data_IF_418059299539
#
_entry.id   IF_418059299539
#
_cell.length_a   1.000
_cell.length_b   1.000
_cell.length_c   1.000
_cell.angle_alpha   90.00
_cell.angle_beta   90.00
_cell.angle_gamma   90.00
#
_symmetry.space_group_name_H-M   'P 1'
#
loop_
_entity.id
_entity.type
_entity.pdbx_description
1 polymer ?
#
# COMPACT_ATOMS: atom_id res chain seq x y z
N UNK A 1 -10.99 -32.90 -18.12
CA UNK A 1 -12.28 -32.10 -18.72
C UNK A 1 -12.01 -30.81 -19.50
N UNK A 2 -11.61 -30.74 -20.49
CA UNK A 2 -11.54 -29.44 -20.56
C UNK A 2 -12.61 -27.98 -20.95
N UNK A 3 -12.51 -27.53 -19.93
CA UNK A 3 -13.19 -26.32 -19.84
C UNK A 3 -12.80 -24.87 -20.56
N UNK A 4 -13.51 -25.27 -22.20
CA UNK A 4 -13.43 -24.01 -22.90
C UNK A 4 -14.00 -22.71 -22.88
N UNK A 5 -13.64 -21.71 -22.59
CA UNK A 5 -14.22 -20.20 -22.44
C UNK A 5 -14.94 -19.81 -22.95
N UNK A 6 -16.37 -20.11 -23.35
CA UNK A 6 -17.31 -19.51 -24.24
C UNK A 6 -17.22 -17.88 -23.98
N UNK A 7 -17.18 -16.75 -24.76
CA UNK A 7 -17.34 -15.46 -24.46
C UNK A 7 -18.19 -15.01 -25.92
N UNK A 8 -19.61 -15.11 -25.68
CA UNK A 8 -20.75 -14.61 -26.15
C UNK A 8 -20.39 -13.13 -26.68
N UNK A 9 -19.66 -13.05 -28.00
CA UNK A 9 -19.73 -11.69 -28.66
C UNK A 9 -20.94 -11.89 -30.10
N UNK A 10 -21.67 -10.65 -29.68
CA UNK A 10 -22.21 -10.18 -31.19
C UNK A 10 -21.66 -10.63 -32.50
N UNK A 11 -22.35 -11.01 -33.61
CA UNK A 11 -21.70 -11.05 -34.85
C UNK A 11 -21.09 -9.51 -35.46
N UNK A 12 -21.97 -8.81 -35.31
CA UNK A 12 -21.69 -7.20 -35.24
C UNK A 12 -20.37 -6.70 -34.92
N UNK A 13 -20.13 -7.13 -34.00
CA UNK A 13 -19.42 -6.47 -32.96
C UNK A 13 -17.35 -7.13 -33.93
N UNK A 14 -17.40 -8.51 -33.54
CA UNK A 14 -16.83 -9.04 -34.04
C UNK A 14 -16.43 -8.66 -35.73
N UNK A 15 -17.64 -8.53 -37.01
CA UNK A 15 -17.58 -8.68 -38.50
C UNK A 15 -17.64 -7.25 -38.55
N UNK A 16 -17.91 -6.22 -37.53
CA UNK A 16 -18.10 -4.48 -37.96
C UNK A 16 -19.39 -4.59 -38.57
N UNK A 17 -19.95 -3.82 -39.55
CA UNK A 17 -20.97 -3.02 -40.27
C UNK A 17 -20.71 -2.58 -41.36
N UNK A 18 -21.28 -2.56 -42.62
CA UNK A 18 -21.24 -2.24 -43.72
C UNK A 18 -22.01 -0.89 -44.13
N UNK A 19 -21.06 -0.12 -45.31
CA UNK A 19 -21.29 0.86 -45.17
C UNK A 19 -22.96 1.49 -45.97
N UNK A 20 -23.76 2.01 -45.76
CA UNK A 20 -25.12 2.05 -46.10
C UNK A 20 -24.72 3.80 -46.92
N UNK A 21 -25.80 4.09 -47.37
CA UNK A 21 -25.97 5.17 -48.31
C UNK A 21 -26.07 6.46 -47.37
N UNK A 22 -26.49 6.31 -45.78
CA UNK A 22 -26.51 7.31 -44.66
C UNK A 22 -25.53 7.15 -43.79
N UNK A 23 -24.93 5.85 -43.62
CA UNK A 23 -23.71 5.65 -42.16
C UNK A 23 -22.70 5.11 -42.78
N UNK A 24 -21.32 5.38 -42.79
CA UNK A 24 -20.45 4.83 -43.21
C UNK A 24 -19.95 3.46 -42.23
N UNK A 25 -19.59 2.46 -42.65
CA UNK A 25 -19.37 1.34 -41.83
C UNK A 25 -18.35 1.26 -40.68
N UNK A 26 -18.47 0.45 -40.10
CA UNK A 26 -17.39 0.66 -38.68
C UNK A 26 -16.84 -1.13 -38.90
N UNK A 27 -15.66 -0.68 -39.27
CA UNK A 27 -14.48 -2.36 -39.09
C UNK A 27 -14.87 -2.67 -37.60
N UNK A 28 -14.84 -4.23 -37.70
CA UNK A 28 -15.08 -5.08 -36.82
C UNK A 28 -13.68 -5.16 -36.05
N UNK A 29 -14.21 -6.22 -35.22
CA UNK A 29 -12.55 -6.19 -34.43
C UNK A 29 -11.39 -7.82 -34.66
N UNK A 30 -12.07 -8.23 -35.70
CA UNK A 30 -11.14 -9.50 -36.92
C UNK A 30 -10.32 -8.30 -37.90
N UNK A 31 -11.13 -7.56 -38.19
CA UNK A 31 -10.65 -6.42 -39.51
C UNK A 31 -9.68 -5.16 -38.69
N UNK A 32 -9.61 -5.22 -37.80
CA UNK A 32 -8.66 -3.95 -37.24
C UNK A 32 -7.32 -5.07 -36.29
N UNK A 33 -7.74 -6.63 -36.08
CA UNK A 33 -6.44 -7.44 -35.70
C UNK A 33 -6.42 -6.78 -34.25
N UNK A 34 -7.60 -6.30 -33.67
CA UNK A 34 -7.88 -5.87 -31.97
C UNK A 34 -8.73 -7.00 -31.24
N UNK A 35 -7.97 -6.83 -29.70
CA UNK A 35 -8.97 -7.81 -29.47
C UNK A 35 -9.44 -6.75 -28.01
N UNK A 36 -11.04 -6.99 -28.25
CA UNK A 36 -11.86 -5.91 -27.01
C UNK A 36 -11.54 -6.82 -25.85
N UNK A 37 -11.04 -5.85 -24.92
CA UNK A 37 -11.27 -6.47 -23.24
C UNK A 37 -12.59 -5.31 -22.71
N UNK A 38 -13.53 -6.44 -22.30
CA UNK A 38 -14.25 -5.61 -21.77
C UNK A 38 -14.39 -5.26 -20.52
N UNK A 39 -14.63 -4.18 -19.89
CA UNK A 39 -14.90 -3.41 -18.87
C UNK A 39 -15.80 -4.60 -17.80
N UNK A 40 -15.27 -4.73 -16.20
CA UNK A 40 -16.11 -5.38 -15.04
C UNK A 40 -17.31 -5.93 -14.96
N UNK A 41 -17.75 -4.52 -15.77
CA UNK A 41 -19.66 -4.36 -16.02
C UNK A 41 -20.12 -5.29 -17.16
N UNK A 42 -19.58 -5.93 -18.09
CA UNK A 42 -19.72 -6.25 -19.16
C UNK A 42 -19.29 -7.65 -18.44
N UNK A 43 -18.68 -8.65 -17.77
CA UNK A 43 -18.18 -9.35 -18.16
C UNK A 43 -19.72 -10.28 -17.32
N UNK A 44 -19.86 -11.55 -18.14
CA UNK A 44 -20.85 -12.38 -17.51
C UNK A 44 -20.69 -13.28 -16.34
N UNK A 45 -19.71 -13.86 -16.06
CA UNK A 45 -19.53 -14.18 -14.67
C UNK A 45 -18.85 -13.18 -13.45
N UNK A 46 -19.40 -13.02 -12.74
CA UNK A 46 -19.33 -12.22 -11.66
C UNK A 46 -18.09 -12.25 -11.01
N UNK A 47 -17.51 -13.11 -11.16
CA UNK A 47 -15.89 -13.83 -10.92
C UNK A 47 -15.05 -13.23 -11.48
N UNK A 48 -15.32 -13.32 -12.71
CA UNK A 48 -14.23 -13.06 -14.17
C UNK A 48 -13.69 -11.70 -13.89
N UNK A 49 -13.80 -10.44 -12.71
CA UNK A 49 -13.38 -9.59 -12.54
C UNK A 49 -12.87 -9.39 -11.35
N UNK A 50 -12.48 -10.75 -10.83
CA UNK A 50 -11.67 -10.53 -9.65
C UNK A 50 -10.18 -11.06 -9.51
N UNK A 51 -9.36 -10.06 -9.26
CA UNK A 51 -8.03 -10.17 -9.53
C UNK A 51 -7.32 -9.93 -8.29
N UNK A 52 -7.03 -11.70 -8.26
CA UNK A 52 -6.10 -12.20 -7.48
C UNK A 52 -4.94 -11.57 -6.97
N UNK A 53 -4.54 -10.33 -6.44
CA UNK A 53 -3.26 -9.74 -6.76
C UNK A 53 -2.52 -9.71 -5.26
N UNK A 54 -1.01 -10.38 -5.32
CA UNK A 54 -0.26 -10.31 -4.54
C UNK A 54 0.99 -10.01 -4.95
N UNK A 55 1.83 -9.59 -3.56
CA UNK A 55 3.06 -8.95 -3.35
C UNK A 55 4.46 -10.56 -3.48
N UNK A 56 5.52 -10.51 -4.29
CA UNK A 56 6.46 -11.37 -4.14
C UNK A 56 7.51 -10.82 -4.81
N UNK A 57 8.77 -11.76 -3.72
CA UNK A 57 9.98 -11.10 -4.37
C UNK A 57 11.24 -11.43 -3.25
N UNK A 58 11.95 -11.15 -4.02
CA UNK A 58 14.03 -11.63 -2.62
C UNK A 58 14.00 -10.27 -1.52
N UNK A 59 14.74 -10.35 -0.94
CA UNK A 59 15.19 -9.89 0.02
C UNK A 59 15.35 -8.16 -0.61
N UNK A 60 15.72 -7.59 -1.87
CA UNK A 60 16.37 -6.51 -2.55
C UNK A 60 14.95 -5.83 -2.69
N UNK A 61 13.69 -7.08 -3.37
CA UNK A 61 12.30 -6.12 -3.29
C UNK A 61 11.48 -6.02 -2.26
N UNK A 62 12.00 -6.68 -0.80
CA UNK A 62 11.30 -5.99 0.49
C UNK A 62 12.02 -4.78 1.04
N UNK A 63 13.33 -4.48 0.79
CA UNK A 63 13.78 -3.49 0.72
C UNK A 63 13.52 -2.33 0.66
N UNK A 64 13.03 -2.74 -1.11
CA UNK A 64 12.60 -0.97 -1.93
C UNK A 64 11.35 -1.24 -1.49
N UNK A 65 10.39 -2.01 -0.93
CA UNK A 65 9.30 -1.65 -0.70
C UNK A 65 8.72 -1.15 0.56
N UNK A 66 10.09 -1.45 1.62
CA UNK A 66 9.95 -0.85 3.19
C UNK A 66 10.38 0.88 2.74
N UNK A 67 11.35 0.72 1.82
CA UNK A 67 11.65 2.03 1.45
C UNK A 67 11.21 3.34 0.83
N UNK A 68 10.03 2.64 0.05
CA UNK A 68 9.19 3.58 -0.83
C UNK A 68 8.03 3.55 0.14
N UNK A 69 7.44 2.62 1.23
CA UNK A 69 6.28 3.10 2.11
C UNK A 69 6.97 4.04 3.07
N UNK A 70 8.30 3.89 3.52
CA UNK A 70 8.93 4.97 4.53
C UNK A 70 8.58 6.72 3.25
N UNK A 71 9.20 6.49 2.31
CA UNK A 71 9.32 7.98 1.72
C UNK A 71 7.90 8.29 1.37
N UNK A 72 6.47 7.84 1.38
CA UNK A 72 5.35 8.07 0.81
C UNK A 72 4.86 8.46 2.29
N UNK A 73 5.33 7.36 3.35
CA UNK A 73 4.92 8.30 4.88
C UNK A 73 5.21 9.45 5.18
N UNK A 74 6.58 9.63 4.84
CA UNK A 74 7.18 11.02 5.55
C UNK A 74 6.96 12.48 4.13
N UNK A 75 6.78 11.88 2.89
CA UNK A 75 6.37 13.22 1.70
C UNK A 75 4.58 13.40 2.71
N UNK A 76 3.73 12.54 3.18
CA UNK A 76 2.43 12.16 3.26
C UNK A 76 2.46 13.24 4.91
N UNK A 77 3.72 13.13 5.67
CA UNK A 77 3.62 14.03 7.09
C UNK A 77 4.48 15.33 6.55
N UNK A 78 4.85 15.68 5.62
CA UNK A 78 5.36 17.06 4.72
C UNK A 78 4.37 17.78 4.75
N UNK A 79 3.15 17.73 3.90
CA UNK A 79 2.34 17.60 3.02
C UNK A 79 1.39 17.77 4.02
N UNK A 80 1.30 17.23 5.11
CA UNK A 80 0.48 17.51 7.03
C UNK A 80 0.89 18.85 7.15
N UNK A 81 2.26 19.00 7.78
CA UNK A 81 2.62 19.94 8.09
C UNK A 81 2.19 21.17 7.66
N UNK A 82 2.69 20.99 6.21
CA UNK A 82 2.54 22.53 5.48
C UNK A 82 1.09 22.62 5.29
N UNK A 83 -0.28 21.92 5.29
CA UNK A 83 -1.71 21.54 4.96
C UNK A 83 -2.29 22.35 6.42
N UNK A 84 -1.75 22.40 7.52
CA UNK A 84 -1.57 22.89 8.82
C UNK A 84 -1.22 24.32 9.14
N UNK A 85 0.14 24.63 8.49
CA UNK A 85 0.32 25.74 8.79
C UNK A 85 0.10 27.11 7.44
N UNK A 86 -0.53 26.36 6.53
CA UNK A 86 -1.16 26.88 5.06
C UNK A 86 -2.37 27.53 5.21
N UNK A 87 -3.16 26.53 5.90
CA UNK A 87 -4.60 26.52 6.12
C UNK A 87 -5.01 25.61 4.85
N UNK A 88 -4.53 24.97 4.29
CA UNK A 88 -4.94 24.41 2.80
C UNK A 88 -5.23 23.40 2.76
N UNK A 89 -6.36 22.33 1.78
CA UNK A 89 -6.72 21.33 2.05
C UNK A 89 -5.49 20.36 1.39
N UNK A 90 -5.54 19.19 2.61
CA UNK A 90 -4.74 17.70 2.29
C UNK A 90 -5.16 17.32 0.98
N UNK A 91 -3.97 16.44 0.06
CA UNK A 91 -3.90 16.27 -1.14
C UNK A 91 -4.78 14.86 -0.99
N UNK A 92 -6.17 14.51 -1.69
CA UNK A 92 -6.90 13.19 -1.58
C UNK A 92 -5.61 11.78 -2.09
N UNK A 93 -5.16 11.98 -2.84
CA UNK A 93 -4.38 11.28 -3.30
C UNK A 93 -2.63 10.61 -2.70
N UNK A 94 -2.52 9.53 -2.53
CA UNK A 94 -1.06 9.66 -2.25
C UNK A 94 -0.22 9.72 -3.09
N UNK A 95 1.00 10.47 -2.59
CA UNK A 95 2.57 10.55 -3.63
C UNK A 95 3.01 9.29 -3.86
N UNK A 96 2.37 7.79 -4.74
CA UNK A 96 2.83 6.90 -4.65
C UNK A 96 3.74 6.80 -5.48
N UNK A 97 3.90 7.66 -6.89
CA UNK A 97 4.79 7.83 -8.19
C UNK A 97 6.15 8.96 -7.77
N UNK A 98 6.46 9.26 -6.33
CA UNK A 98 7.85 9.29 -5.76
C UNK A 98 8.83 8.56 -5.60
N UNK A 99 9.82 9.31 -6.00
CA UNK A 99 11.31 8.38 -5.73
C UNK A 99 12.15 9.03 -5.07
N UNK A 100 13.16 8.91 -4.11
CA UNK A 100 14.36 9.54 -3.84
C UNK A 100 15.00 10.62 -3.96
N UNK A 101 15.40 10.25 -5.49
CA UNK A 101 15.82 10.73 -6.59
C UNK A 101 15.02 12.16 -7.23
N UNK A 102 13.62 12.35 -6.46
CA UNK A 102 12.92 13.48 -6.65
C UNK A 102 13.17 14.58 -5.39
N UNK A 103 13.74 14.22 -4.35
CA UNK A 103 13.96 15.24 -3.28
C UNK A 103 14.95 16.02 -3.30
N UNK A 104 15.28 16.98 -2.94
CA UNK A 104 16.12 17.77 -2.46
C UNK A 104 16.10 18.88 -1.34
N UNK A 105 17.37 18.84 -1.14
CA UNK A 105 17.92 19.96 0.17
C UNK A 105 17.40 19.20 1.20
N UNK A 106 17.20 19.64 2.40
CA UNK A 106 16.62 19.11 3.46
C UNK A 106 15.79 18.07 4.00
N UNK A 107 15.16 17.97 2.31
CA UNK A 107 13.89 16.90 2.38
C UNK A 107 14.55 15.52 2.08
N UNK A 108 16.09 15.83 1.11
CA UNK A 108 16.74 14.41 0.50
C UNK A 108 17.48 14.32 1.90
N UNK A 109 17.77 14.87 2.86
CA UNK A 109 18.92 14.45 4.00
C UNK A 109 18.08 14.24 4.75
N UNK A 110 17.02 14.38 4.83
CA UNK A 110 15.95 13.66 6.02
C UNK A 110 15.86 12.49 5.96
N UNK A 111 15.47 12.23 4.31
CA UNK A 111 14.98 11.21 3.80
C UNK A 111 16.26 10.32 3.79
N UNK A 112 17.42 10.28 3.70
CA UNK A 112 18.48 9.53 3.89
C UNK A 112 18.91 9.54 5.12
N UNK A 113 18.31 10.21 6.10
CA UNK A 113 18.86 9.94 7.45
C UNK A 113 17.48 8.76 7.75
N UNK A 114 16.49 8.77 7.40
CA UNK A 114 15.55 7.97 7.78
C UNK A 114 15.59 6.17 7.21
N UNK A 115 16.00 6.56 6.11
CA UNK A 115 16.45 5.51 5.27
C UNK A 115 17.50 4.32 5.85
N UNK A 116 18.63 5.37 5.91
CA UNK A 116 19.98 4.86 6.71
C UNK A 116 19.88 4.24 8.21
N UNK A 117 18.48 4.39 8.75
CA UNK A 117 17.94 4.08 10.55
C UNK A 117 16.81 2.95 10.21
N UNK A 118 15.77 2.56 9.20
CA UNK A 118 15.58 1.40 8.63
C UNK A 118 16.79 0.41 8.39
N UNK A 119 17.42 0.90 7.43
CA UNK A 119 18.08 0.00 6.81
C UNK A 119 19.37 -0.76 8.34
N UNK A 120 19.59 0.35 9.48
CA UNK A 120 20.03 -0.60 10.73
C UNK A 120 19.45 -1.30 11.66
N UNK A 121 18.16 -1.19 11.23
CA UNK A 121 16.75 -2.09 11.94
C UNK A 121 16.80 -3.12 12.09
N UNK A 122 17.05 -3.85 12.98
CA UNK A 122 17.19 -5.45 12.93
C UNK A 122 15.28 -6.10 12.95
N UNK A 123 14.62 -5.01 13.80
CA UNK A 123 13.02 -5.67 13.55
C UNK A 123 12.47 -5.67 12.19
N UNK A 124 12.93 -4.68 11.22
CA UNK A 124 12.49 -4.37 9.68
C UNK A 124 13.36 -5.37 8.71
N UNK A 125 14.73 -5.19 9.28
CA UNK A 125 15.62 -6.48 8.50
C UNK A 125 14.88 -7.92 8.75
N UNK A 126 14.41 -8.44 10.06
CA UNK A 126 13.78 -9.32 10.45
C UNK A 126 12.86 -9.95 9.47
N UNK A 127 11.33 -8.70 9.09
CA UNK A 127 10.93 -8.68 8.60
C UNK A 127 11.25 -8.69 6.51
N UNK A 128 12.01 -7.98 6.37
CA UNK A 128 12.67 -8.35 5.08
C UNK A 128 12.90 -10.04 4.67
N UNK A 129 14.10 -10.62 5.56
CA UNK A 129 14.08 -11.99 5.06
C UNK A 129 12.79 -12.97 5.77
N UNK A 130 12.25 -12.87 6.63
CA UNK A 130 10.80 -13.68 7.20
C UNK A 130 9.90 -13.42 5.89
N UNK A 131 9.81 -12.26 5.00
CA UNK A 131 8.53 -12.40 3.78
C UNK A 131 9.33 -12.12 2.72
N UNK A 132 10.37 -12.14 2.31
CA UNK A 132 11.42 -13.04 1.29
C UNK A 132 11.57 -14.54 0.91
N UNK A 133 11.44 -15.43 2.33
CA UNK A 133 11.66 -16.67 2.21
C UNK A 133 10.86 -17.50 1.36
N UNK A 134 11.59 -18.15 0.65
CA UNK A 134 10.71 -19.00 -0.90
C UNK A 134 9.90 -18.42 -1.35
N UNK A 135 10.15 -16.87 -1.67
CA UNK A 135 9.56 -16.04 -3.13
C UNK A 135 8.15 -16.46 -2.44
N UNK A 136 7.80 -16.16 -1.34
CA UNK A 136 5.79 -16.47 -0.63
C UNK A 136 5.60 -15.47 -1.45
N UNK A 137 4.14 -15.74 -1.62
CA UNK A 137 2.84 -14.72 -2.31
C UNK A 137 2.20 -13.87 -1.79
N UNK A 138 2.41 -12.64 -0.75
CA UNK A 138 1.78 -12.04 0.07
C UNK A 138 0.62 -11.21 -0.40
N UNK A 139 -0.69 -11.54 -0.15
CA UNK A 139 -1.68 -10.99 -0.20
C UNK A 139 -2.06 -9.65 0.79
N UNK A 140 -2.87 -8.62 0.06
CA UNK A 140 -3.38 -7.57 0.75
C UNK A 140 -3.83 -7.82 2.11
N UNK A 141 -4.56 -8.58 2.25
CA UNK A 141 -4.79 -9.10 3.95
C UNK A 141 -3.47 -8.49 4.94
N UNK A 142 -2.39 -9.68 4.61
CA UNK A 142 -1.23 -9.98 5.42
C UNK A 142 -0.63 -8.87 4.76
N UNK A 143 -0.29 -8.08 3.92
CA UNK A 143 0.18 -6.64 3.95
C UNK A 143 -0.07 -6.09 4.50
N UNK A 144 -1.60 -5.64 4.42
CA UNK A 144 -2.19 -4.90 5.35
C UNK A 144 -2.29 -4.77 7.07
N UNK A 145 -1.85 -6.40 7.00
CA UNK A 145 -1.81 -6.51 8.89
C UNK A 145 -0.27 -6.21 9.29
N UNK A 146 0.99 -6.84 7.98
CA UNK A 146 2.26 -6.25 8.27
C UNK A 146 2.80 -4.96 8.57
N UNK A 147 1.70 -4.30 7.73
CA UNK A 147 2.44 -2.60 7.54
C UNK A 147 1.98 -2.29 8.58
N UNK A 148 0.46 -2.12 9.34
CA UNK A 148 -0.68 -1.62 10.53
C UNK A 148 0.65 -1.99 11.64
N UNK A 149 1.25 -3.22 11.19
CA UNK A 149 1.85 -3.34 12.75
C UNK A 149 3.22 -2.37 12.72
N UNK A 150 3.98 -2.82 11.43
CA UNK A 150 5.45 -1.98 11.51
C UNK A 150 5.28 -0.22 11.50
N UNK A 151 3.76 0.08 11.08
CA UNK A 151 3.75 1.51 10.42
C UNK A 151 4.18 2.48 12.13
N UNK A 152 3.42 1.75 12.89
CA UNK A 152 3.72 3.51 14.48
C UNK A 152 5.31 3.52 14.51
N UNK A 153 6.22 2.05 14.63
CA UNK A 153 7.77 2.41 14.63
C UNK A 153 8.40 3.34 12.91
N UNK A 154 7.68 2.63 12.28
CA UNK A 154 8.38 3.74 10.68
C UNK A 154 7.77 5.50 10.89
N UNK A 155 6.59 5.59 11.54
CA UNK A 155 6.14 7.08 12.03
C UNK A 155 7.15 7.85 12.82
N UNK A 156 7.45 6.72 13.59
CA UNK A 156 8.00 7.18 14.64
C UNK A 156 9.54 7.40 14.45
N UNK A 157 9.88 6.66 13.33
CA UNK A 157 11.35 7.36 12.70
C UNK A 157 11.67 8.67 11.84
N UNK A 158 10.00 8.53 10.92
CA UNK A 158 9.56 10.16 10.29
C UNK A 158 9.15 11.43 11.14
N UNK A 159 9.05 10.98 12.08
CA UNK A 159 8.65 12.25 13.05
C UNK A 159 10.17 12.79 13.59
N UNK A 160 10.99 11.67 14.09
CA UNK A 160 12.11 11.34 14.95
C UNK A 160 12.63 12.31 14.07
N UNK A 161 13.09 12.04 12.88
CA UNK A 161 13.69 13.04 11.56
C UNK A 161 13.73 14.11 11.39
N UNK A 162 12.42 14.51 10.99
CA UNK A 162 11.68 15.63 10.59
C UNK A 162 11.78 16.79 11.67
N UNK A 163 11.54 16.42 12.78
CA UNK A 163 12.19 17.19 13.80
C UNK A 163 13.80 17.63 14.48
N UNK A 164 14.51 16.75 13.60
CA UNK A 164 16.08 16.86 13.97
C UNK A 164 16.54 17.77 12.37
N UNK A 165 15.41 17.48 11.24
CA UNK A 165 15.69 18.79 10.35
C UNK A 165 14.89 19.67 9.93
N UNK A 166 14.20 19.86 10.94
CA UNK A 166 13.57 21.25 10.98
C UNK A 166 12.49 21.13 10.33
N UNK A 167 12.16 19.80 9.99
CA UNK A 167 10.85 19.67 8.86
C UNK A 167 9.59 19.84 9.41
N UNK A 168 9.37 19.22 10.55
CA UNK A 168 8.07 19.38 11.38
C UNK A 168 8.07 20.17 12.70
N UNK A 169 7.35 20.62 13.18
CA UNK A 169 6.99 20.86 14.45
C UNK A 169 6.55 19.92 15.49
N UNK A 170 6.23 18.63 15.07
CA UNK A 170 6.00 18.12 15.85
C UNK A 170 6.80 17.21 16.92
N UNK A 171 6.95 17.20 18.30
CA UNK A 171 8.15 16.80 19.05
C UNK A 171 8.10 15.12 19.12
N UNK A 172 8.84 14.48 19.06
CA UNK A 172 8.93 13.27 18.94
C UNK A 172 9.16 13.16 20.53
N UNK A 173 8.63 12.05 21.58
CA UNK A 173 8.72 11.60 22.79
C UNK A 173 10.32 11.06 22.72
N UNK A 174 11.50 11.52 23.63
CA UNK A 174 12.53 11.41 23.47
C UNK A 174 13.02 9.67 24.00
N UNK A 175 13.68 9.25 23.37
CA UNK A 175 15.33 8.40 23.76
C UNK A 175 14.31 6.62 24.25
N UNK A 176 14.75 5.67 23.01
CA UNK A 176 15.44 4.27 23.60
C UNK A 176 15.50 3.87 22.23
N UNK A 177 16.04 2.93 21.95
CA UNK A 177 16.56 1.84 20.33
C UNK A 177 15.20 1.41 20.29
N UNK A 178 14.27 0.57 21.00
CA UNK A 178 13.00 0.54 21.09
C UNK A 178 12.17 1.75 21.41
N UNK A 179 11.65 2.45 21.42
CA UNK A 179 11.03 3.64 21.74
C UNK A 179 9.47 2.94 22.52
N UNK A 180 9.17 2.03 21.76
CA UNK A 180 7.94 1.54 21.46
C UNK A 180 7.53 0.31 22.65
N UNK A 181 8.95 -0.23 22.67
CA UNK A 181 8.95 -1.59 23.76
C UNK A 181 8.08 -2.98 22.77
N UNK A 182 7.72 -2.77 21.57
CA UNK A 182 7.39 -3.09 20.34
C UNK A 182 7.94 -4.31 19.72
N UNK A 183 9.33 -4.80 20.46
CA UNK A 183 10.08 -5.97 19.18
C UNK A 183 9.46 -7.05 19.95
N UNK A 184 8.93 -7.97 21.16
CA UNK A 184 8.54 -8.37 21.11
C UNK A 184 7.07 -9.20 20.56
N UNK A 185 6.27 -8.31 20.03
CA UNK A 185 5.29 -8.10 19.20
C UNK A 185 5.64 -8.16 17.96
N UNK A 186 6.77 -7.51 17.52
CA UNK A 186 7.19 -7.70 15.93
C UNK A 186 8.36 -9.27 15.93
N UNK A 187 8.64 -9.91 16.66
CA UNK A 187 9.45 -11.18 16.71
C UNK A 187 8.40 -12.00 16.71
N UNK A 188 6.94 -12.05 17.11
CA UNK A 188 5.89 -12.80 17.07
C UNK A 188 5.46 -12.75 15.69
N UNK A 189 5.10 -11.75 15.64
CA UNK A 189 5.05 -11.34 14.05
C UNK A 189 5.42 -11.45 12.94
N UNK A 190 7.20 -11.90 12.96
CA UNK A 190 7.99 -12.15 12.33
C UNK A 190 8.04 -13.94 12.32
N UNK A 191 8.04 -14.80 13.61
CA UNK A 191 7.89 -15.68 13.79
C UNK A 191 6.73 -16.43 13.16
N UNK A 192 5.43 -15.82 13.19
CA UNK A 192 3.96 -16.15 12.16
C UNK A 192 4.51 -16.39 11.09
N UNK A 193 5.44 -14.96 10.41
CA UNK A 193 5.56 -15.06 8.81
C UNK A 193 6.24 -16.82 8.81
N UNK A 194 7.17 -17.09 9.56
CA UNK A 194 8.32 -17.90 8.90
C UNK A 194 7.59 -19.18 9.10
N UNK A 195 6.78 -19.46 9.89
CA UNK A 195 6.13 -20.94 10.80
C UNK A 195 4.94 -20.82 9.78
N UNK A 196 4.10 -20.14 8.54
CA UNK A 196 3.03 -20.32 7.85
C UNK A 196 3.51 -20.27 6.55
N UNK A 197 5.03 -19.85 6.10
CA UNK A 197 4.86 -19.61 4.79
C UNK A 197 4.35 -18.40 3.65
N UNK A 198 3.54 -18.00 5.17
CA UNK A 198 2.87 -16.57 4.08
C UNK A 198 1.42 -17.23 3.78
N UNK A 199 1.28 -18.32 4.03
CA UNK A 199 -0.08 -18.92 3.51
C UNK A 199 -1.59 -19.01 4.79
N UNK A 200 -1.65 -17.94 5.32
CA UNK A 200 -2.87 -17.79 6.34
C UNK A 200 -4.05 -17.09 5.17
N UNK A 201 -4.25 -18.24 4.59
CA UNK A 201 -5.78 -17.87 3.56
C UNK A 201 -7.06 -18.79 4.21
N UNK A 202 -6.63 -18.87 5.02
CA UNK A 202 -8.23 -19.25 5.69
C UNK A 202 -8.44 -18.18 6.20
N UNK A 203 -10.23 -18.53 6.21
CA UNK A 203 -11.21 -17.51 6.60
C UNK A 203 -11.03 -16.83 8.26
N UNK A 204 -10.89 -17.79 9.02
CA UNK A 204 -10.54 -17.62 10.55
C UNK A 204 -8.64 -16.94 10.30
N UNK A 205 -8.36 -16.83 9.77
CA UNK A 205 -7.12 -15.86 9.76
C UNK A 205 -7.29 -14.52 9.16
N UNK A 206 -7.98 -14.20 8.12
CA UNK A 206 -7.93 -13.07 7.64
C UNK A 206 -9.24 -12.06 8.45
N UNK A 207 -9.77 -13.29 9.26
CA UNK A 207 -11.04 -12.34 10.22
C UNK A 207 -10.32 -12.02 11.19
N UNK A 208 -9.29 -12.77 12.04
CA UNK A 208 -8.43 -12.20 13.02
C UNK A 208 -7.25 -10.85 12.71
N UNK A 209 -7.16 -11.02 11.26
CA UNK A 209 -6.17 -9.86 10.88
C UNK A 209 -6.98 -8.90 10.82
N UNK A 210 -8.41 -8.84 9.93
CA UNK A 210 -9.17 -7.69 10.16
C UNK A 210 -9.67 -6.81 11.82
N UNK A 211 -10.04 -7.81 12.96
CA UNK A 211 -10.21 -7.89 14.06
C UNK A 211 -9.31 -6.84 14.66
N UNK A 212 -7.75 -7.34 14.64
CA UNK A 212 -6.74 -6.71 15.13
C UNK A 212 -6.36 -5.40 14.33
N UNK A 213 -6.53 -5.01 12.82
CA UNK A 213 -6.23 -3.85 12.14
C UNK A 213 -7.71 -3.31 12.60
N UNK A 214 -8.99 -3.35 12.75
CA UNK A 214 -10.56 -2.73 13.25
C UNK A 214 -9.62 -2.31 14.81
N UNK A 215 -9.25 -2.95 15.65
CA UNK A 215 -8.72 -2.56 16.71
C UNK A 215 -7.45 -1.56 17.38
N UNK A 216 -6.87 -1.99 16.40
CA UNK A 216 -5.61 -1.05 16.28
C UNK A 216 -6.05 0.53 15.90
N UNK A 217 -6.82 0.61 14.51
CA UNK A 217 -7.84 1.97 14.10
C UNK A 217 -8.35 2.36 15.24
N UNK A 218 -9.50 1.55 16.48
CA UNK A 218 -10.36 2.34 17.44
C UNK A 218 -9.58 2.27 18.37
N UNK A 219 -8.40 1.91 18.93
CA UNK A 219 -7.78 2.13 19.80
C UNK A 219 -6.62 3.85 19.82
N UNK A 220 -6.05 3.58 18.12
CA UNK A 220 -5.62 5.12 17.99
C UNK A 220 -6.48 6.50 17.62
N UNK A 221 -7.69 5.78 17.61
CA UNK A 221 -8.88 7.16 17.05
C UNK A 221 -9.41 7.83 18.49
N UNK A 222 -9.30 6.90 19.19
CA UNK A 222 -9.29 7.05 21.11
C UNK A 222 -8.78 8.02 21.52
N UNK A 223 -7.29 7.57 21.83
CA UNK A 223 -6.29 8.48 22.03
C UNK A 223 -6.29 9.91 21.43
N UNK A 224 -6.72 10.17 20.53
CA UNK A 224 -7.15 11.75 20.34
C UNK A 224 -8.02 11.95 19.67
N UNK A 225 -9.16 12.66 20.93
CA UNK A 225 -10.26 13.16 21.07
C UNK A 225 -10.44 14.61 19.70
N UNK A 226 -10.44 14.67 19.04
CA UNK A 226 -10.33 16.35 18.67
C UNK A 226 -10.21 16.12 16.89
N UNK A 227 -10.60 16.94 16.04
CA UNK A 227 -10.42 17.58 15.06
C UNK A 227 -9.20 17.31 14.12
N UNK A 228 -7.89 16.89 14.93
CA UNK A 228 -7.05 16.80 13.92
C UNK A 228 -6.94 15.42 12.99
N UNK A 229 -7.49 16.10 12.00
CA UNK A 229 -7.69 15.44 10.68
C UNK A 229 -6.04 14.95 10.65
N UNK A 230 -5.12 15.42 10.53
CA UNK A 230 -4.03 14.83 10.00
C UNK A 230 -3.60 13.76 11.12
N UNK A 231 -3.43 14.02 12.71
CA UNK A 231 -3.11 12.75 13.18
C UNK A 231 -3.88 11.36 12.66
N UNK A 232 -5.49 11.61 12.37
CA UNK A 232 -5.84 10.45 11.97
C UNK A 232 -5.27 9.99 10.64
N UNK A 233 -5.15 10.92 9.28
CA UNK A 233 -4.03 10.13 8.05
C UNK A 233 -3.28 9.23 8.56
N UNK A 234 -2.58 10.09 9.13
CA UNK A 234 -1.34 9.47 9.45
C UNK A 234 -0.89 8.26 10.34
N UNK A 235 -2.14 8.06 11.57
CA UNK A 235 -1.66 7.03 12.31
C UNK A 235 -2.95 5.84 11.72
N UNK A 236 -3.74 6.46 11.31
CA UNK A 236 -4.74 5.08 10.97
C UNK A 236 -5.29 5.06 9.42
N UNK A 237 -5.10 6.04 8.71
CA UNK A 237 -5.47 5.92 7.44
C UNK A 237 -4.46 5.41 6.40
N UNK A 238 -3.67 5.92 6.84
CA UNK A 238 -2.38 5.42 5.92
C UNK A 238 -2.07 4.02 4.99
N UNK A 239 -2.11 2.89 5.98
CA UNK A 239 -2.21 2.11 5.80
C UNK A 239 -2.60 1.73 4.83
N UNK A 240 -3.76 1.70 5.17
CA UNK A 240 -5.37 1.11 4.09
C UNK A 240 -5.32 1.86 2.97
N UNK A 241 -4.86 3.45 2.88
CA UNK A 241 -4.52 3.96 1.77
C UNK A 241 -3.38 3.38 0.80
N UNK A 242 -2.69 3.57 1.15
CA UNK A 242 -1.14 2.86 0.74
C UNK A 242 -1.28 1.39 -0.18
N UNK A 243 -1.97 1.01 0.20
CA UNK A 243 -2.40 -1.00 -0.40
C UNK A 243 -3.66 -0.60 -1.50
N UNK A 244 -4.26 0.59 -1.20
CA UNK A 244 -5.60 0.51 -1.97
C UNK A 244 -4.91 1.90 -3.44
N UNK A 245 -4.60 1.69 -4.43
CA UNK A 245 -5.06 2.67 -5.59
C UNK A 245 -6.64 2.89 -5.58
N UNK A 246 -6.86 3.93 -5.25
CA UNK A 246 -8.05 4.52 -5.68
C UNK A 246 -8.31 4.63 -6.88
N UNK A 247 -8.91 3.66 -7.59
CA UNK A 247 -9.82 4.01 -9.02
C UNK A 247 -10.90 5.28 -8.60
N UNK A 248 -10.33 5.99 -8.92
CA UNK A 248 -11.23 7.51 -10.03
C UNK A 248 -12.12 6.50 -10.83
#
# INVERSE_FOLDING_TARGET
MERHLYRFRTAERLLGNEATDIKKGLPGELENLEIYFAPPEQLNDPLEGYKEIYWAGDEIIWRNFFRHYLLVLALRSWELDEAVRLGTPLPKNLPIEQYPSNLRGAFQAGYQEMDALIGGCDVIQGYVRALSKNEARHYRPELSFYLATLHTRLLSTVLLVNFKHGLSGVYPDQTSEDPLGDRDLHLQAISNIEAQDGTLRDAGSYEKMALLNATYAIRTAHVMPGGHIGARELITAFVPHYLIRSND
#
